data_IF_544902079486
#
_entry.id   IF_544902079486
#
_cell.length_a   1.000
_cell.length_b   1.000
_cell.length_c   1.000
_cell.angle_alpha   90.00
_cell.angle_beta   90.00
_cell.angle_gamma   90.00
#
_symmetry.space_group_name_H-M   'P 1'
#
loop_
_entity.id
_entity.type
_entity.pdbx_description
1 polymer ?
#
# COMPACT_ATOMS: atom_id res chain seq x y z
N UNK A 1 -2.87 2.92 22.22
CA UNK A 1 -2.13 2.48 21.26
C UNK A 1 -3.95 2.22 19.70
N UNK A 2 -4.68 1.75 20.67
CA UNK A 2 -5.90 1.34 19.97
C UNK A 2 -6.55 2.39 19.56
N UNK A 3 -6.78 3.98 20.25
CA UNK A 3 -7.15 5.03 19.63
C UNK A 3 -6.39 6.02 18.66
N UNK A 4 -4.66 5.39 19.20
CA UNK A 4 -3.79 5.81 17.71
C UNK A 4 -4.39 5.23 16.89
N UNK A 5 -4.18 3.92 16.52
CA UNK A 5 -5.02 3.41 15.26
C UNK A 5 -6.04 3.69 14.78
N UNK A 6 -7.08 3.49 15.57
CA UNK A 6 -8.21 4.39 15.05
C UNK A 6 -8.43 5.57 15.07
N UNK A 7 -7.17 6.82 15.28
CA UNK A 7 -7.60 8.31 14.13
C UNK A 7 -7.02 7.99 13.20
N UNK A 8 -5.29 6.75 12.93
CA UNK A 8 -5.14 6.95 11.86
C UNK A 8 -6.16 6.44 10.52
N UNK A 9 -6.76 5.30 11.33
CA UNK A 9 -7.90 4.67 10.09
C UNK A 9 -8.57 5.33 9.68
N UNK A 10 -9.11 6.34 10.94
CA UNK A 10 -10.11 7.65 10.43
C UNK A 10 -9.42 8.13 9.32
N UNK A 11 -8.68 8.62 9.01
CA UNK A 11 -7.54 10.01 8.37
C UNK A 11 -8.20 9.37 7.67
N UNK A 12 -7.48 7.49 7.17
CA UNK A 12 -6.88 7.02 5.75
C UNK A 12 -8.46 6.71 5.35
N UNK A 13 -9.59 6.57 6.02
CA UNK A 13 -10.91 6.58 5.69
C UNK A 13 -11.51 7.79 4.66
N UNK A 14 -11.47 8.74 5.48
CA UNK A 14 -11.90 10.36 5.27
C UNK A 14 -10.85 10.62 3.89
N UNK A 15 -9.66 10.53 4.03
CA UNK A 15 -9.40 10.64 2.43
C UNK A 15 -9.70 9.86 1.61
N UNK A 16 -9.97 8.90 1.44
CA UNK A 16 -9.99 7.66 0.65
C UNK A 16 -11.35 8.15 0.20
N UNK A 17 -12.59 8.65 1.13
CA UNK A 17 -13.46 8.92 0.83
C UNK A 17 -13.70 10.34 -0.39
N UNK A 18 -12.98 11.32 -0.25
CA UNK A 18 -12.79 12.23 -0.60
C UNK A 18 -12.21 12.82 -1.73
N UNK A 19 -11.15 11.40 -1.72
CA UNK A 19 -10.22 11.48 -3.17
C UNK A 19 -10.65 11.48 -4.06
N UNK A 20 -10.79 12.24 -5.43
CA UNK A 20 -10.98 12.28 -6.86
C UNK A 20 -10.36 11.21 -7.31
N UNK A 21 -8.92 10.94 -6.89
CA UNK A 21 -7.85 10.07 -7.69
C UNK A 21 -8.03 8.35 -7.11
N UNK A 22 -8.82 8.07 -6.05
CA UNK A 22 -9.59 7.26 -5.78
C UNK A 22 -10.88 6.65 -6.08
N UNK A 23 -10.68 5.41 -7.00
CA UNK A 23 -11.74 5.03 -7.42
C UNK A 23 -12.49 3.91 -6.61
N UNK A 24 -11.82 3.00 -5.72
CA UNK A 24 -12.15 2.41 -5.24
C UNK A 24 -11.34 1.80 -3.87
N UNK A 25 -11.51 1.59 -2.73
CA UNK A 25 -10.39 1.37 -1.45
C UNK A 25 -11.12 0.27 -0.70
N UNK A 26 -10.07 -0.13 -0.31
CA UNK A 26 -10.75 -1.54 0.98
C UNK A 26 -9.35 -1.61 2.35
N UNK A 27 -9.69 -1.73 3.44
CA UNK A 27 -9.04 -2.13 4.19
C UNK A 27 -9.04 -4.15 4.26
N UNK A 28 -7.45 -3.97 4.61
CA UNK A 28 -7.02 -5.20 4.23
C UNK A 28 -7.06 -6.17 5.29
N UNK A 29 -8.38 -6.14 6.11
CA UNK A 29 -9.05 -7.21 7.48
C UNK A 29 -9.59 -8.31 6.83
N UNK A 30 -9.83 -8.14 6.15
CA UNK A 30 -10.91 -9.93 6.02
C UNK A 30 -10.14 -10.24 4.18
N UNK A 31 -9.02 -9.79 3.82
CA UNK A 31 -8.93 -10.25 2.14
C UNK A 31 -8.08 -11.12 2.10
N UNK A 32 -7.70 -11.02 3.19
CA UNK A 32 -6.16 -12.29 2.98
C UNK A 32 -5.66 -11.90 2.25
N UNK A 33 -5.07 -10.44 1.70
CA UNK A 33 -4.26 -10.51 0.69
C UNK A 33 -2.37 -10.68 1.70
N UNK A 34 -1.43 -11.14 1.79
CA UNK A 34 -0.64 -11.71 2.26
C UNK A 34 0.71 -11.79 1.34
N UNK A 35 1.90 -11.25 2.11
CA UNK A 35 3.17 -11.88 0.81
C UNK A 35 3.95 -12.33 1.79
N UNK A 36 4.66 -13.47 1.78
CA UNK A 36 5.43 -13.71 2.14
C UNK A 36 6.98 -13.78 2.50
N UNK A 37 8.13 -13.04 3.78
CA UNK A 37 9.20 -12.41 3.53
C UNK A 37 10.13 -13.30 4.39
N UNK A 38 11.17 -13.13 4.59
CA UNK A 38 12.17 -13.49 5.08
C UNK A 38 13.13 -12.51 6.26
N UNK A 39 12.87 -12.39 7.06
CA UNK A 39 13.40 -11.97 7.95
C UNK A 39 14.45 -12.64 9.36
N UNK A 40 15.60 -12.53 9.57
CA UNK A 40 16.59 -13.69 10.24
C UNK A 40 16.66 -14.85 10.52
N UNK A 41 16.13 -15.22 9.14
CA UNK A 41 15.77 -16.53 8.78
C UNK A 41 14.67 -17.24 9.07
N UNK A 42 13.79 -16.42 9.57
CA UNK A 42 11.93 -17.03 9.78
C UNK A 42 11.04 -16.34 8.78
N UNK A 43 10.17 -17.59 8.11
CA UNK A 43 9.47 -17.04 7.25
C UNK A 43 8.33 -16.47 7.51
N UNK A 44 7.76 -15.03 7.88
CA UNK A 44 6.97 -14.29 8.10
C UNK A 44 5.71 -14.25 7.01
N UNK A 45 4.58 -13.24 7.78
CA UNK A 45 3.51 -13.00 6.52
C UNK A 45 3.52 -11.42 6.96
N UNK A 46 3.50 -10.72 5.77
CA UNK A 46 2.93 -9.35 5.37
C UNK A 46 1.89 -9.52 5.12
N UNK A 47 1.29 -8.04 5.78
CA UNK A 47 -0.61 -8.17 5.46
C UNK A 47 -0.53 -6.32 5.84
N UNK A 48 -0.49 -6.27 4.37
CA UNK A 48 -0.54 -4.72 4.07
C UNK A 48 -1.68 -4.11 4.79
N UNK A 49 -1.61 -3.01 4.92
CA UNK A 49 -3.22 -2.50 5.46
C UNK A 49 -4.15 -1.45 4.55
N UNK A 50 -4.16 -1.76 3.31
CA UNK A 50 -4.68 -1.19 2.36
C UNK A 50 -4.63 -1.35 1.28
N UNK A 51 -5.97 -1.79 0.60
CA UNK A 51 -5.64 -1.90 -1.07
C UNK A 51 -6.49 -1.14 -1.53
N UNK A 52 -6.00 0.47 -2.62
CA UNK A 52 -6.54 0.95 -3.06
C UNK A 52 -6.59 1.06 -4.60
N UNK A 53 -7.99 1.55 -4.93
CA UNK A 53 -7.55 1.51 -6.87
C UNK A 53 -8.02 2.45 -6.87
N UNK A 54 -6.75 3.23 -7.84
CA UNK A 54 -6.45 4.42 -8.22
C UNK A 54 -7.31 4.60 -9.58
N UNK A 55 -7.95 6.08 -9.79
CA UNK A 55 -8.62 6.74 -11.44
C UNK A 55 -7.75 5.88 -12.69
N UNK A 56 -6.30 5.88 -12.61
CA UNK A 56 -5.80 5.40 -13.38
C UNK A 56 -5.30 3.96 -14.05
N UNK A 57 -6.10 3.19 -13.23
CA UNK A 57 -6.10 1.79 -13.10
C UNK A 57 -5.47 0.85 -12.28
N UNK A 58 -4.48 1.81 -11.54
CA UNK A 58 -3.17 1.27 -11.12
C UNK A 58 -4.08 0.89 -9.67
N UNK A 59 -3.66 -0.63 -8.59
CA UNK A 59 -3.61 -0.82 -7.76
C UNK A 59 -2.06 -0.22 -6.73
N UNK A 60 -2.51 0.22 -5.16
CA UNK A 60 -2.18 1.05 -5.01
C UNK A 60 -2.01 0.10 -3.53
N UNK A 61 -0.99 -0.75 -2.83
CA UNK A 61 -0.61 -1.15 -1.55
C UNK A 61 -0.50 -0.49 -0.95
N UNK A 62 -0.57 0.12 0.55
CA UNK A 62 -0.45 0.93 0.91
C UNK A 62 -0.51 0.51 3.00
N UNK A 63 0.76 0.60 3.22
CA UNK A 63 1.40 0.23 4.43
C UNK A 63 1.11 1.90 5.23
N UNK A 64 0.46 2.09 7.08
CA UNK A 64 0.74 3.65 7.23
C UNK A 64 1.77 2.52 8.74
N UNK A 65 2.40 2.85 8.89
CA UNK A 65 3.48 3.22 9.99
C UNK A 65 3.57 4.10 10.76
N UNK A 66 4.43 4.11 12.22
CA UNK A 66 4.37 5.06 12.99
C UNK A 66 6.05 5.30 13.01
N UNK A 67 6.72 4.57 12.94
CA UNK A 67 8.05 4.42 12.46
C UNK A 67 8.48 3.43 11.34
N UNK A 68 9.51 4.05 10.94
CA UNK A 68 11.01 2.55 10.29
C UNK A 68 11.38 1.80 10.90
N UNK A 69 11.55 0.36 10.96
CA UNK A 69 12.44 -0.35 11.19
C UNK A 69 13.27 -1.24 10.38
N UNK A 70 13.90 -2.34 10.73
CA UNK A 70 14.87 -3.00 10.25
C UNK A 70 14.21 -4.33 9.04
N UNK A 71 13.19 -4.97 10.32
CA UNK A 71 11.92 -5.22 9.70
C UNK A 71 10.93 -4.97 8.90
N UNK A 72 10.09 -3.48 9.02
CA UNK A 72 9.07 -3.13 7.69
C UNK A 72 10.75 -2.70 6.62
N UNK A 73 11.58 -2.47 6.55
CA UNK A 73 12.26 -2.71 5.09
C UNK A 73 12.33 -3.67 4.54
N UNK A 74 12.56 -4.99 5.29
CA UNK A 74 12.54 -6.53 4.65
C UNK A 74 11.13 -6.91 4.42
N UNK A 75 9.86 -6.20 4.90
CA UNK A 75 8.42 -6.17 3.76
C UNK A 75 8.60 -5.57 2.64
N UNK A 76 9.21 -4.34 2.49
CA UNK A 76 8.92 -3.32 1.38
C UNK A 76 9.57 -4.23 0.49
N UNK A 77 10.63 -4.92 0.69
CA UNK A 77 11.73 -5.10 -0.53
C UNK A 77 11.08 -6.32 -0.67
N UNK A 78 10.21 -7.73 0.21
CA UNK A 78 9.42 -8.46 -0.26
C UNK A 78 8.71 -8.06 -1.21
N UNK A 79 7.59 -7.05 -0.35
CA UNK A 79 6.47 -6.73 -1.31
C UNK A 79 6.78 -6.05 -2.78
N UNK A 80 7.91 -5.37 -2.87
CA UNK A 80 8.56 -5.31 -3.95
C UNK A 80 8.63 -5.91 -5.45
N UNK A 81 9.15 -7.20 -4.34
CA UNK A 81 9.67 -8.49 -5.45
C UNK A 81 8.07 -9.09 -5.86
N UNK A 82 7.29 -8.89 -5.39
CA UNK A 82 5.89 -9.47 -5.16
C UNK A 82 5.45 -8.58 -6.58
N UNK A 83 5.51 -7.06 -6.11
CA UNK A 83 4.39 -5.97 -7.35
C UNK A 83 5.49 -6.55 -8.56
N UNK A 84 6.69 -6.93 -8.88
CA UNK A 84 7.32 -6.66 -10.00
C UNK A 84 6.94 -8.00 -10.60
N UNK A 85 6.74 -9.34 -9.71
CA UNK A 85 6.17 -10.45 -10.80
C UNK A 85 5.32 -10.50 -10.64
N UNK A 86 4.13 -9.76 -10.12
CA UNK A 86 2.73 -9.70 -10.73
C UNK A 86 2.82 -8.79 -12.16
N UNK A 87 3.40 -7.87 -12.36
CA UNK A 87 3.40 -6.85 -13.19
C UNK A 87 4.10 -7.79 -14.68
N UNK A 88 5.04 -8.26 -14.34
CA UNK A 88 5.33 -8.92 -15.34
C UNK A 88 4.67 -9.90 -15.94
N UNK A 89 3.77 -10.34 -14.99
CA UNK A 89 2.89 -12.09 -15.01
C UNK A 89 2.27 -10.99 -16.35
N UNK A 90 1.65 -10.10 -16.10
CA UNK A 90 0.49 -9.37 -17.15
C UNK A 90 -0.80 -10.26 -16.62
N UNK A 91 -1.90 -9.14 -17.00
CA UNK A 91 -3.17 -9.80 -16.94
C UNK A 91 -3.73 -9.48 -15.42
N UNK A 92 -3.40 -8.79 -14.70
CA UNK A 92 -3.43 -8.33 -13.45
C UNK A 92 -3.83 -6.95 -13.42
N UNK A 93 -3.38 -6.24 -14.27
CA UNK A 93 -3.05 -4.75 -14.06
C UNK A 93 -2.00 -4.30 -13.46
N UNK A 94 -1.70 -2.71 -13.52
CA UNK A 94 -0.17 -2.38 -12.82
C UNK A 94 -0.64 -2.11 -11.05
N UNK A 95 0.40 -2.60 -10.32
CA UNK A 95 0.39 -2.59 -9.01
C UNK A 95 1.54 -1.72 -8.89
N UNK A 96 1.19 -0.86 -7.48
CA UNK A 96 2.17 0.03 -7.21
C UNK A 96 2.28 -0.60 -5.17
N UNK A 97 3.90 -0.05 -4.70
CA UNK A 97 3.71 -0.29 -3.17
C UNK A 97 3.91 1.42 -2.19
N UNK A 98 3.59 1.20 -1.67
CA UNK A 98 4.26 2.77 -0.67
C UNK A 98 3.78 2.10 0.86
N UNK A 99 4.74 2.79 1.64
CA UNK A 99 4.50 2.95 3.08
C UNK A 99 4.84 3.82 3.45
N UNK A 100 3.93 4.96 4.32
CA UNK A 100 3.40 6.11 4.97
C UNK A 100 3.48 5.98 6.61
N UNK A 101 4.62 7.00 6.84
CA UNK A 101 4.39 7.29 8.33
C UNK A 101 3.87 8.14 8.92
N UNK A 102 2.93 9.00 8.27
CA UNK A 102 2.23 9.71 9.10
C UNK A 102 0.93 9.89 7.46
N UNK A 103 -0.68 9.52 8.32
CA UNK A 103 -1.58 10.03 7.59
C UNK A 103 -1.85 11.16 6.78
N UNK A 104 -1.03 12.19 6.83
CA UNK A 104 -0.91 13.28 6.08
C UNK A 104 -0.09 12.97 4.93
N UNK A 105 0.43 12.19 4.61
CA UNK A 105 1.23 11.57 3.38
C UNK A 105 0.70 10.90 2.24
N UNK A 106 -0.22 10.74 2.87
CA UNK A 106 -1.14 9.38 1.79
C UNK A 106 -1.77 10.10 0.48
N UNK A 107 -2.12 11.64 0.68
CA UNK A 107 -2.35 12.44 0.15
C UNK A 107 -1.26 12.30 -1.29
N UNK A 108 -0.18 12.29 -0.91
CA UNK A 108 1.23 13.02 -1.36
C UNK A 108 1.13 11.45 -2.06
N UNK A 109 1.32 10.25 -1.48
CA UNK A 109 1.71 9.12 -2.40
C UNK A 109 0.73 8.95 -3.41
N UNK A 110 -0.70 8.84 -2.94
CA UNK A 110 -1.69 8.81 -4.07
C UNK A 110 -1.30 9.98 -5.62
N UNK A 111 -0.77 11.36 -5.30
CA UNK A 111 -0.96 11.91 -6.15
C UNK A 111 -0.01 11.52 -6.75
N UNK A 112 1.38 10.99 -6.37
CA UNK A 112 2.81 10.57 -6.79
C UNK A 112 2.57 9.22 -7.77
N UNK A 113 1.22 8.24 -7.06
CA UNK A 113 1.48 6.75 -7.87
C UNK A 113 0.56 7.48 -9.28
N UNK A 114 -0.48 8.44 -8.90
CA UNK A 114 -1.48 8.32 -10.32
C UNK A 114 -0.82 9.29 -11.13
N UNK A 115 0.24 10.51 -11.06
CA UNK A 115 0.70 11.24 -11.61
C UNK A 115 2.07 9.75 -12.79
N UNK A 116 2.86 9.41 -11.77
CA UNK A 116 3.18 8.24 -13.09
C UNK A 116 3.09 7.88 -13.22
N UNK A 117 1.96 7.45 -13.71
CA UNK A 117 1.06 7.04 -14.66
C UNK A 117 1.07 7.71 -16.12
N UNK A 118 1.49 8.64 -15.74
CA UNK A 118 1.50 9.83 -17.19
C UNK A 118 2.78 9.83 -17.53
N UNK A 119 3.19 9.48 -17.18
CA UNK A 119 4.93 9.43 -17.54
C UNK A 119 5.69 8.49 -18.54
N UNK A 120 4.78 7.33 -18.82
CA UNK A 120 4.75 6.22 -19.56
C UNK A 120 4.94 6.48 -21.00
N UNK A 121 6.33 7.22 -21.61
CA UNK A 121 6.75 7.16 -22.91
C UNK A 121 8.64 7.01 -23.31
#
# INVERSE_FOLDING_TARGET
HAVYDSVWEKAVADLCEKEPNIQAWAKNDHLNFKVRYLYRGSSRDFIPDYLIGLANGKTLVLEVKGQDSEQNRAKRAAMQNWIQAVCDAGGFGDWCFDVVFDPAEIRDAIMEKCASATQTW
#
